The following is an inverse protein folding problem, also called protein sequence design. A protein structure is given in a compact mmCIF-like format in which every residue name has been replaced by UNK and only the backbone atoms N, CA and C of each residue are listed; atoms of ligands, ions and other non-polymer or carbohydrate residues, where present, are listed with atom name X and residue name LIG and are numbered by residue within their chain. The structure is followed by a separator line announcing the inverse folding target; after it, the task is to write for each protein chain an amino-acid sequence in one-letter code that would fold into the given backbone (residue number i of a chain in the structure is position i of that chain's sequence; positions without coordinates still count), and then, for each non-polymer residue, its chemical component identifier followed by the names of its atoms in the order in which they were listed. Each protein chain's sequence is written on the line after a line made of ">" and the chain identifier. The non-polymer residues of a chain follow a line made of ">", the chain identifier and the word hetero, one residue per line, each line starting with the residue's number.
data_IF_085239569364
#
_entry.id   IF_085239569364
#
_cell.length_a   1.000
_cell.length_b   1.000
_cell.length_c   1.000
_cell.angle_alpha   90.00
_cell.angle_beta   90.00
_cell.angle_gamma   90.00
#
_symmetry.space_group_name_H-M   'P 1'
#
loop_
_entity.id
_entity.type
_entity.pdbx_description
1 polymer ?
#
# COMPACT_ATOMS: atom_id res chain seq x y z
N UNK A 1 4.33 -12.64 4.24
CA UNK A 1 5.40 -11.34 3.83
C UNK A 1 6.91 -12.01 3.93
N UNK A 2 7.81 -11.66 2.75
CA UNK A 2 9.37 -11.61 3.07
C UNK A 2 9.68 -11.31 4.52
N UNK A 3 8.94 -10.15 5.44
CA UNK A 3 9.33 -10.05 6.76
C UNK A 3 8.85 -11.19 7.46
N UNK A 4 7.96 -11.79 7.52
CA UNK A 4 7.76 -12.99 8.22
C UNK A 4 8.53 -14.13 8.21
N UNK A 5 8.94 -14.02 6.88
CA UNK A 5 10.39 -15.37 6.84
C UNK A 5 11.21 -14.84 7.66
N UNK A 6 11.91 -13.47 7.90
CA UNK A 6 13.00 -12.73 8.26
C UNK A 6 12.90 -13.47 9.92
N UNK A 7 11.23 -12.77 10.61
CA UNK A 7 11.21 -12.87 11.99
C UNK A 7 11.11 -14.07 12.03
N UNK A 8 10.98 -15.42 11.12
CA UNK A 8 10.66 -16.91 11.99
C UNK A 8 12.19 -17.56 11.65
N UNK A 9 12.87 -16.75 11.09
CA UNK A 9 14.56 -17.20 11.04
C UNK A 9 14.67 -16.46 12.31
N UNK A 10 14.75 -15.48 12.79
CA UNK A 10 15.01 -14.43 14.22
C UNK A 10 14.69 -15.65 15.44
N UNK A 11 13.65 -16.20 15.10
CA UNK A 11 12.88 -17.26 15.90
C UNK A 11 13.77 -18.28 16.07
N UNK A 12 14.09 -19.34 15.17
CA UNK A 12 14.57 -20.40 14.86
C UNK A 12 16.31 -20.29 15.98
N UNK A 13 16.68 -18.66 14.83
CA UNK A 13 18.23 -18.35 15.50
C UNK A 13 18.39 -18.15 17.08
N UNK A 14 17.35 -17.99 17.83
CA UNK A 14 17.24 -17.46 19.10
C UNK A 14 16.75 -18.87 19.84
N UNK A 15 15.92 -19.93 19.24
CA UNK A 15 15.94 -20.83 19.89
C UNK A 15 16.89 -22.03 19.79
N UNK A 16 18.04 -21.74 18.60
CA UNK A 16 18.82 -22.77 18.76
C UNK A 16 20.38 -22.03 19.31
N UNK A 17 19.95 -21.09 19.92
CA UNK A 17 21.18 -20.00 21.31
C UNK A 17 22.24 -19.88 19.94
N UNK A 18 21.87 -19.76 18.63
CA UNK A 18 23.08 -19.14 17.70
C UNK A 18 22.86 -17.19 18.44
N UNK A 19 21.77 -16.51 17.79
CA UNK A 19 21.65 -15.34 18.81
C UNK A 19 21.44 -15.59 19.73
N UNK A 20 22.38 -14.22 20.42
CA UNK A 20 22.15 -14.03 22.16
C UNK A 20 20.63 -13.52 22.74
N UNK A 21 19.96 -14.67 23.61
CA UNK A 21 18.96 -14.44 24.22
C UNK A 21 19.12 -13.92 25.85
N UNK A 22 19.02 -12.61 26.00
CA UNK A 22 19.02 -12.09 27.35
C UNK A 22 17.94 -12.67 28.11
N UNK A 23 18.18 -13.64 28.51
CA UNK A 23 17.36 -14.10 29.67
C UNK A 23 17.76 -13.88 30.95
N UNK A 24 16.26 -12.72 31.57
CA UNK A 24 16.40 -11.73 32.88
C UNK A 24 16.82 -13.26 34.00
N UNK A 25 17.80 -12.22 34.40
CA UNK A 25 18.69 -12.89 35.72
C UNK A 25 17.56 -12.99 36.70
N UNK A 26 16.51 -11.97 36.97
CA UNK A 26 15.37 -11.99 37.92
C UNK A 26 14.23 -12.32 37.37
N UNK A 27 13.30 -13.23 38.21
CA UNK A 27 12.15 -13.57 38.14
C UNK A 27 11.01 -12.27 37.93
N UNK A 28 11.12 -11.03 38.11
CA UNK A 28 10.33 -9.81 37.78
C UNK A 28 10.32 -9.43 36.71
N UNK A 29 11.62 -9.71 35.51
CA UNK A 29 11.68 -9.02 34.54
C UNK A 29 10.30 -9.53 33.56
N UNK A 30 9.09 -8.76 33.29
CA UNK A 30 8.40 -8.93 32.75
C UNK A 30 8.52 -9.01 30.73
N UNK A 31 9.72 -8.32 30.37
CA UNK A 31 10.11 -8.76 28.78
C UNK A 31 11.26 -8.64 28.42
N UNK A 32 11.58 -9.21 27.41
CA UNK A 32 12.96 -9.74 27.04
C UNK A 32 13.24 -8.17 26.08
N UNK A 33 15.06 -8.08 26.56
CA UNK A 33 15.38 -7.08 25.60
C UNK A 33 15.86 -7.86 24.27
N UNK A 34 16.10 -9.39 23.98
CA UNK A 34 16.51 -9.58 22.71
C UNK A 34 15.20 -9.71 21.68
N UNK A 35 15.25 -8.76 20.49
CA UNK A 35 13.86 -8.69 19.74
C UNK A 35 14.37 -8.97 18.43
N UNK A 36 15.28 -10.02 18.44
CA UNK A 36 15.51 -10.42 16.85
C UNK A 36 14.86 -10.90 16.23
N UNK A 37 13.26 -11.27 15.97
CA UNK A 37 12.51 -11.75 15.34
C UNK A 37 11.78 -10.12 14.92
N UNK A 38 12.04 -8.97 15.73
CA UNK A 38 11.11 -7.71 15.07
C UNK A 38 12.61 -7.26 14.33
N UNK A 39 13.65 -7.56 14.36
CA UNK A 39 15.17 -6.75 13.92
C UNK A 39 15.07 -7.35 12.27
N UNK A 40 14.78 -8.90 12.18
CA UNK A 40 15.31 -9.55 11.00
C UNK A 40 14.27 -9.87 10.75
N UNK A 41 12.70 -9.31 11.10
CA UNK A 41 11.81 -9.23 10.40
C UNK A 41 11.06 -7.79 9.96
N UNK A 42 11.73 -6.96 10.15
CA UNK A 42 11.67 -5.12 9.83
C UNK A 42 12.58 -5.39 8.63
N UNK A 43 14.01 -5.96 8.78
CA UNK A 43 15.22 -5.76 7.70
C UNK A 43 14.47 -6.48 6.64
N UNK A 44 14.00 -8.00 6.48
CA UNK A 44 13.52 -8.57 5.49
C UNK A 44 12.44 -7.87 4.66
N UNK A 45 11.53 -6.81 5.32
CA UNK A 45 10.73 -6.45 4.81
C UNK A 45 11.05 -5.00 4.36
N UNK A 46 11.84 -4.32 4.75
CA UNK A 46 12.53 -2.83 4.16
C UNK A 46 13.41 -3.31 2.96
N UNK A 47 14.13 -4.61 3.38
CA UNK A 47 15.60 -4.68 1.91
C UNK A 47 14.10 -5.52 1.06
N UNK A 48 13.15 -6.35 1.16
CA UNK A 48 12.43 -6.47 0.23
C UNK A 48 11.58 -5.35 -0.40
N UNK A 49 11.35 -4.40 0.31
CA UNK A 49 10.75 -3.51 -0.60
C UNK A 49 11.32 -2.22 -1.04
N UNK A 50 12.71 -1.79 -1.04
CA UNK A 50 13.74 -1.35 -1.29
C UNK A 50 14.61 -2.09 -2.84
N UNK A 51 14.44 -3.57 -2.87
CA UNK A 51 15.28 -4.35 -3.44
C UNK A 51 14.60 -5.42 -4.70
N UNK A 52 13.33 -5.09 -4.19
CA UNK A 52 12.64 -6.21 -4.97
C UNK A 52 12.05 -5.35 -6.36
N UNK A 53 12.81 -6.13 -7.71
CA UNK A 53 12.33 -5.23 -9.06
C UNK A 53 11.06 -6.53 -9.38
N UNK A 54 10.13 -5.50 -9.92
CA UNK A 54 8.95 -5.87 -10.28
C UNK A 54 9.23 -6.21 -11.89
N UNK A 55 9.49 -7.69 -12.41
CA UNK A 55 9.47 -8.05 -13.94
C UNK A 55 8.30 -7.54 -14.75
N UNK A 56 7.51 -6.64 -14.68
CA UNK A 56 6.01 -6.51 -15.11
C UNK A 56 6.37 -5.44 -16.05
N UNK A 57 6.20 -5.53 -17.07
CA UNK A 57 6.09 -4.59 -18.71
C UNK A 57 4.76 -3.73 -18.10
N UNK A 58 4.98 -2.17 -17.94
CA UNK A 58 4.06 -1.67 -17.58
C UNK A 58 3.96 -0.32 -18.70
N UNK A 59 2.97 -0.04 -19.13
CA UNK A 59 2.78 1.06 -20.30
C UNK A 59 2.42 2.50 -19.37
N UNK A 60 2.95 3.61 -19.49
CA UNK A 60 3.33 4.90 -18.76
C UNK A 60 3.03 5.84 -19.89
N UNK A 61 1.92 6.56 -19.85
CA UNK A 61 1.95 7.26 -20.90
C UNK A 61 2.83 8.62 -21.57
N UNK A 62 2.87 8.89 -20.21
CA UNK A 62 4.32 10.24 -20.23
C UNK A 62 5.51 9.07 -20.57
N UNK A 63 5.61 8.07 -20.48
CA UNK A 63 7.52 7.45 -21.05
C UNK A 63 6.69 6.85 -22.22
N UNK A 64 5.72 6.25 -22.60
CA UNK A 64 5.75 5.92 -23.85
C UNK A 64 5.13 6.33 -25.28
N UNK A 65 4.60 7.44 -24.46
CA UNK A 65 3.92 8.43 -25.84
C UNK A 65 4.99 9.38 -25.54
N UNK A 66 5.88 10.10 -26.87
CA UNK A 66 6.31 10.94 -27.16
C UNK A 66 5.39 12.33 -26.97
N UNK A 67 6.46 12.98 -25.76
CA UNK A 67 5.61 14.35 -25.47
C UNK A 67 5.86 15.26 -26.57
N UNK A 68 7.12 15.23 -27.17
CA UNK A 68 7.27 16.37 -27.47
C UNK A 68 6.87 16.52 -28.90
N UNK A 69 7.02 15.24 -29.85
CA UNK A 69 6.73 15.04 -31.38
C UNK A 69 5.38 15.01 -30.95
N UNK A 70 4.33 16.44 -31.72
CA UNK A 70 2.81 16.15 -31.73
C UNK A 70 2.59 15.30 -33.20
N UNK A 71 3.14 14.98 -33.75
CA UNK A 71 2.35 13.94 -34.59
C UNK A 71 2.84 12.40 -34.05
N UNK A 72 3.09 11.92 -33.58
CA UNK A 72 3.64 11.30 -32.59
C UNK A 72 2.74 11.03 -31.40
N UNK A 73 2.40 11.94 -31.07
CA UNK A 73 1.27 11.96 -29.73
C UNK A 73 -0.04 11.70 -30.21
N UNK A 74 -0.35 12.16 -31.52
CA UNK A 74 -1.95 12.22 -32.81
C UNK A 74 -1.74 10.67 -32.85
N UNK A 75 -0.26 10.13 -33.33
CA UNK A 75 -0.70 8.38 -33.43
C UNK A 75 -0.65 7.75 -31.98
N UNK A 76 -0.31 7.75 -31.36
CA UNK A 76 -0.47 7.34 -29.92
C UNK A 76 -1.44 7.26 -29.92
N UNK A 77 -2.37 8.51 -29.40
CA UNK A 77 -3.63 9.06 -28.86
C UNK A 77 -4.47 7.87 -29.49
N UNK A 78 -4.46 7.79 -31.19
CA UNK A 78 -5.66 7.31 -31.91
C UNK A 78 -5.07 5.48 -31.79
N UNK A 79 -4.26 5.32 -31.59
CA UNK A 79 -3.78 3.65 -31.04
C UNK A 79 -3.69 3.36 -29.84
N UNK A 80 -4.38 4.19 -28.61
CA UNK A 80 -4.28 4.15 -27.31
C UNK A 80 -5.23 3.30 -27.01
N UNK A 81 -6.48 3.09 -28.02
CA UNK A 81 -7.82 1.69 -27.61
C UNK A 81 -7.12 0.13 -27.73
N UNK A 82 -6.10 0.34 -29.01
CA UNK A 82 -5.43 -1.05 -28.99
C UNK A 82 -4.34 -1.71 -27.86
N UNK A 83 -3.65 -0.31 -27.51
CA UNK A 83 -3.09 -0.50 -25.97
C UNK A 83 -4.00 -1.10 -24.92
N UNK A 84 -5.19 -0.46 -24.41
CA UNK A 84 -5.82 -0.90 -23.56
C UNK A 84 -6.83 -2.24 -23.82
N UNK A 85 -6.90 -2.76 -25.26
CA UNK A 85 -7.66 -3.72 -25.42
C UNK A 85 -6.45 -4.82 -24.94
N UNK A 86 -5.26 -4.84 -25.41
CA UNK A 86 -4.22 -5.53 -25.13
C UNK A 86 -3.35 -5.73 -24.12
N UNK A 87 -3.86 -4.39 -22.97
CA UNK A 87 -3.39 -4.66 -21.91
C UNK A 87 -3.48 -5.73 -21.00
N UNK A 88 -2.94 -6.64 -20.38
CA UNK A 88 -3.53 -7.84 -19.36
C UNK A 88 -4.11 -7.45 -18.03
N UNK A 89 -3.87 -5.91 -17.66
CA UNK A 89 -4.40 -5.40 -16.44
C UNK A 89 -4.19 -4.30 -16.51
N UNK A 90 -5.11 -2.98 -16.20
CA UNK A 90 -4.75 -1.69 -15.05
C UNK A 90 -5.16 -1.33 -13.80
N UNK A 91 -3.60 -0.44 -13.48
CA UNK A 91 -3.18 -0.48 -12.33
C UNK A 91 -3.69 1.41 -12.37
N UNK A 92 -5.04 2.10 -11.68
CA UNK A 92 -4.93 3.61 -11.61
C UNK A 92 -4.57 3.67 -10.13
N UNK A 93 -3.61 4.83 -10.22
CA UNK A 93 -3.44 5.53 -8.83
C UNK A 93 -3.88 6.47 -8.89
N UNK A 94 -5.13 6.64 -7.76
CA UNK A 94 -6.06 7.14 -7.29
C UNK A 94 -5.99 8.26 -5.92
N UNK A 95 -5.82 9.75 -7.22
CA UNK A 95 -6.04 11.05 -6.07
C UNK A 95 -7.55 11.62 -6.08
N UNK A 96 -7.78 12.75 -5.04
CA UNK A 96 -8.82 13.44 -5.27
C UNK A 96 -8.90 14.03 -6.67
N UNK A 97 -8.01 14.60 -7.42
CA UNK A 97 -8.10 15.24 -8.67
C UNK A 97 -8.48 14.45 -9.93
N UNK A 98 -7.50 12.90 -9.90
CA UNK A 98 -7.90 11.93 -10.85
C UNK A 98 -9.10 11.96 -11.64
N UNK A 99 -10.25 12.20 -11.02
CA UNK A 99 -11.28 12.47 -12.03
C UNK A 99 -11.26 13.51 -12.71
N UNK A 100 -11.34 14.72 -11.99
CA UNK A 100 -11.15 16.16 -12.95
C UNK A 100 -10.14 15.99 -14.36
N UNK A 101 -9.36 14.80 -13.97
CA UNK A 101 -8.62 15.11 -15.45
C UNK A 101 -9.09 14.19 -16.37
N UNK A 102 -9.26 14.74 -17.99
CA UNK A 102 -10.67 14.12 -18.77
C UNK A 102 -9.82 12.70 -19.16
N UNK A 103 -8.00 13.00 -19.64
CA UNK A 103 -7.74 11.79 -20.01
C UNK A 103 -7.50 10.51 -19.20
N UNK A 104 -7.31 10.92 -18.29
CA UNK A 104 -7.36 9.48 -16.27
C UNK A 104 -8.89 8.68 -16.80
N UNK A 105 -10.10 9.53 -16.92
CA UNK A 105 -11.50 9.09 -16.97
C UNK A 105 -11.51 8.15 -18.48
N UNK A 106 -11.04 8.81 -19.80
CA UNK A 106 -11.18 7.92 -21.11
C UNK A 106 -10.60 7.23 -20.98
N UNK A 107 -9.42 6.90 -20.15
CA UNK A 107 -8.51 5.36 -20.15
C UNK A 107 -9.54 4.35 -19.22
N UNK A 108 -10.00 4.62 -18.26
CA UNK A 108 -10.23 4.11 -17.47
C UNK A 108 -11.89 3.52 -18.12
N UNK A 109 -12.54 4.44 -18.50
CA UNK A 109 -13.88 4.20 -19.56
C UNK A 109 -13.27 3.15 -20.74
N UNK A 110 -12.61 3.47 -21.29
CA UNK A 110 -12.05 3.00 -22.78
C UNK A 110 -11.70 1.18 -22.06
N UNK A 111 -10.89 1.31 -21.14
CA UNK A 111 -10.61 -0.07 -20.52
C UNK A 111 -11.35 -0.95 -20.01
N UNK A 112 -12.15 -0.30 -19.34
CA UNK A 112 -13.51 -1.05 -18.78
C UNK A 112 -14.57 -1.59 -20.41
N UNK A 113 -14.40 -0.25 -21.41
CA UNK A 113 -15.48 -0.26 -22.42
C UNK A 113 -15.05 -1.43 -23.22
N UNK A 114 -13.66 -1.52 -23.34
CA UNK A 114 -13.27 -2.55 -24.71
C UNK A 114 -12.92 -4.67 -24.43
N UNK A 115 -13.20 -4.27 -22.94
CA UNK A 115 -13.52 -5.39 -22.75
C UNK A 115 -14.94 -5.93 -22.15
N UNK A 116 -14.93 -7.30 -22.62
CA UNK A 116 -16.59 -7.60 -22.85
C UNK A 116 -17.12 -7.77 -21.40
N UNK A 117 -18.57 -6.91 -21.49
CA UNK A 117 -19.70 -7.00 -20.34
C UNK A 117 -19.97 -7.91 -19.65
N UNK A 118 -18.75 -9.02 -19.19
CA UNK A 118 -18.91 -9.97 -18.03
C UNK A 118 -17.60 -9.59 -17.22
N UNK A 119 -17.75 -9.31 -16.36
CA UNK A 119 -16.85 -9.28 -15.07
C UNK A 119 -15.10 -9.40 -15.16
N UNK A 120 -14.71 -10.12 -16.22
CA UNK A 120 -13.51 -10.09 -15.93
C UNK A 120 -12.55 -8.89 -15.95
N UNK A 121 -13.26 -7.91 -16.88
CA UNK A 121 -12.41 -6.75 -16.72
C UNK A 121 -12.09 -5.94 -15.43
N UNK A 122 -13.50 -6.26 -14.66
CA UNK A 122 -12.93 -5.64 -12.91
C UNK A 122 -12.35 -6.47 -12.66
N UNK A 123 -11.83 -7.70 -12.30
CA UNK A 123 -10.79 -8.58 -12.13
C UNK A 123 -9.45 -7.99 -12.05
N UNK A 124 -9.17 -7.94 -13.35
CA UNK A 124 -7.95 -7.10 -13.95
C UNK A 124 -7.69 -5.35 -13.42
N UNK A 125 -9.05 -4.54 -13.06
CA UNK A 125 -8.43 -3.32 -12.13
C UNK A 125 -8.27 -3.42 -11.27
N UNK A 126 -7.01 -2.40 -11.11
CA UNK A 126 -6.52 -2.50 -9.71
C UNK A 126 -6.67 -0.70 -9.71
N UNK A 127 -7.56 0.01 -8.47
CA UNK A 127 -7.49 1.01 -7.67
C UNK A 127 -7.11 1.48 -6.63
N UNK A 128 -5.65 1.96 -6.61
CA UNK A 128 -4.93 1.95 -5.25
C UNK A 128 -5.15 3.62 -4.75
N UNK A 129 -5.24 4.23 -3.87
CA UNK A 129 -4.80 5.69 -3.54
C UNK A 129 -3.21 5.67 -3.24
N UNK A 130 -3.00 6.85 -3.85
CA UNK A 130 -1.29 7.39 -3.54
C UNK A 130 -1.01 7.31 -2.38
N UNK A 131 -1.70 7.92 -1.87
CA UNK A 131 -1.54 8.19 -0.26
C UNK A 131 -1.10 7.15 0.85
N UNK A 132 -1.67 5.62 -0.12
CA UNK A 132 -1.83 4.27 0.95
C UNK A 132 -0.20 3.94 0.87
N UNK A 133 0.05 3.90 0.41
CA UNK A 133 1.77 3.64 0.47
C UNK A 133 2.82 4.16 1.00
N UNK A 134 2.93 5.82 1.52
CA UNK A 134 3.41 6.17 2.57
C UNK A 134 2.73 6.39 4.19
N UNK A 135 1.45 6.01 4.07
CA UNK A 135 0.27 5.89 5.10
C UNK A 135 1.53 4.58 5.48
N UNK A 136 1.02 3.36 4.66
CA UNK A 136 1.63 2.30 5.06
C UNK A 136 3.14 1.83 5.91
N UNK A 137 3.90 2.72 5.09
CA UNK A 137 5.16 2.59 5.39
C UNK A 137 5.69 2.95 6.96
N UNK A 138 5.00 4.72 6.42
CA UNK A 138 5.25 5.36 8.15
C UNK A 138 4.39 4.52 8.94
N UNK A 139 3.32 4.37 9.00
CA UNK A 139 2.75 3.54 10.05
C UNK A 139 3.61 2.24 10.61
N UNK A 140 3.95 1.50 9.82
CA UNK A 140 4.90 0.14 9.53
C UNK A 140 5.70 0.52 10.71
N UNK A 141 6.58 1.73 9.85
CA UNK A 141 7.78 1.86 10.28
C UNK A 141 7.90 2.49 12.32
N UNK A 142 7.29 3.32 12.49
CA UNK A 142 6.29 4.02 13.68
C UNK A 142 6.14 2.96 14.62
N UNK A 143 5.44 1.58 14.22
CA UNK A 143 5.01 0.39 15.13
C UNK A 143 6.55 -0.04 15.35
N UNK A 144 7.13 -0.39 14.66
CA UNK A 144 8.58 -1.23 14.51
C UNK A 144 9.08 0.00 15.66
N UNK A 145 9.41 0.85 15.59
CA UNK A 145 10.60 2.03 16.23
C UNK A 145 9.59 1.74 17.52
N UNK A 146 8.25 1.85 18.08
CA UNK A 146 7.50 1.81 19.35
C UNK A 146 7.78 0.82 20.08
N UNK A 147 7.58 -0.44 19.05
CA UNK A 147 7.57 -1.48 19.76
C UNK A 147 9.58 -2.22 20.33
N UNK A 148 10.16 -1.53 19.62
CA UNK A 148 11.22 -2.04 19.88
C UNK A 148 12.00 -0.67 20.92
N UNK A 149 11.65 0.23 20.62
CA UNK A 149 11.80 1.30 21.90
C UNK A 149 11.40 0.97 23.69
N UNK A 150 9.87 0.30 23.23
CA UNK A 150 9.12 -0.20 24.63
C UNK A 150 9.62 -1.28 25.10
N UNK A 151 10.12 -2.20 25.18
CA UNK A 151 11.01 -3.07 26.27
C UNK A 151 12.13 -2.33 26.93
N UNK A 152 13.19 -1.38 26.24
CA UNK A 152 14.35 -0.44 26.62
C UNK A 152 13.43 0.44 27.69
N UNK A 153 12.32 0.89 27.29
CA UNK A 153 12.25 2.36 27.85
C UNK A 153 11.14 1.66 29.75
N UNK A 154 10.55 0.40 29.53
CA UNK A 154 10.31 0.08 30.31
C UNK A 154 10.63 -0.36 31.27
N UNK A 155 12.07 -1.04 31.12
CA UNK A 155 13.36 -1.62 31.83
C UNK A 155 13.93 -0.49 32.41
N UNK A 156 13.86 1.15 32.06
CA UNK A 156 14.58 2.14 32.36
C UNK A 156 13.60 2.76 33.35
N UNK A 157 12.50 3.06 33.34
CA UNK A 157 11.36 4.14 33.82
C UNK A 157 10.60 3.63 34.50
N UNK A 158 9.79 2.38 34.54
CA UNK A 158 8.67 1.96 34.56
C UNK A 158 9.34 0.74 35.93
N UNK A 159 8.97 0.72 37.47
CA UNK A 159 9.04 -0.26 38.65
C UNK A 159 7.57 -0.45 38.68
N UNK A 160 6.67 0.00 37.93
CA UNK A 160 5.37 -0.40 38.49
C UNK A 160 4.02 -0.33 37.53
N UNK A 161 3.26 -1.56 37.56
CA UNK A 161 2.25 -1.68 36.21
C UNK A 161 1.64 -0.47 36.02
N UNK A 162 1.30 0.24 36.86
CA UNK A 162 0.67 1.56 36.45
C UNK A 162 1.31 2.79 35.70
N UNK A 163 2.46 3.01 35.86
CA UNK A 163 3.47 3.48 34.39
C UNK A 163 3.77 2.56 33.04
N UNK A 164 3.56 1.36 33.24
CA UNK A 164 3.71 0.62 31.99
C UNK A 164 2.38 1.08 31.02
N UNK A 165 1.02 0.90 31.93
CA UNK A 165 -0.02 1.47 31.39
C UNK A 165 -0.07 2.72 30.75
N UNK A 166 0.11 3.54 31.39
CA UNK A 166 0.50 5.02 31.22
C UNK A 166 1.18 5.06 29.66
N UNK A 167 2.94 4.73 29.67
CA UNK A 167 3.64 4.84 28.41
C UNK A 167 3.21 3.99 27.55
N UNK A 168 2.07 2.81 27.22
CA UNK A 168 1.77 2.38 26.46
C UNK A 168 0.75 3.03 25.87
N UNK A 169 -0.18 3.60 26.82
CA UNK A 169 -1.40 4.50 26.46
C UNK A 169 -0.42 6.16 25.67
N UNK A 170 0.58 6.39 25.96
CA UNK A 170 1.15 7.76 25.89
C UNK A 170 1.80 7.78 24.11
N UNK A 171 1.92 6.52 24.01
CA UNK A 171 2.52 6.04 22.59
C UNK A 171 1.62 5.38 21.40
N UNK A 172 0.67 4.51 21.85
CA UNK A 172 -0.56 4.15 21.01
C UNK A 172 -1.19 5.42 21.49
N UNK A 173 -2.01 6.25 21.88
CA UNK A 173 -2.61 7.31 21.55
C UNK A 173 -2.89 8.01 20.14
N UNK A 174 -1.36 8.19 20.26
CA UNK A 174 -0.78 9.49 18.52
C UNK A 174 -0.83 8.19 17.58
N UNK A 175 -0.29 7.12 18.03
CA UNK A 175 -0.42 6.53 16.50
C UNK A 175 -2.19 5.81 16.31
N UNK A 176 -2.58 5.50 17.18
CA UNK A 176 -4.36 5.34 16.81
C UNK A 176 -5.16 6.91 16.28
N UNK A 177 -4.51 7.72 17.16
CA UNK A 177 -5.40 9.45 16.72
C UNK A 177 -4.72 9.72 15.37
N UNK A 178 -3.40 9.59 14.68
CA UNK A 178 -3.24 10.02 13.47
C UNK A 178 -3.67 8.79 12.66
N UNK A 179 -3.76 7.71 12.34
CA UNK A 179 -4.81 6.12 11.71
C UNK A 179 -5.97 6.79 11.27
N UNK A 180 -6.89 7.89 12.58
CA UNK A 180 -8.10 7.84 12.45
C UNK A 180 -8.07 9.39 11.83
N UNK A 181 -7.33 10.40 11.63
CA UNK A 181 -7.28 11.23 11.13
C UNK A 181 -6.93 11.10 9.91
N UNK A 182 -5.98 10.38 9.57
CA UNK A 182 -5.75 9.59 8.17
C UNK A 182 -6.93 8.89 7.08
N UNK A 183 -8.19 8.32 7.97
CA UNK A 183 -9.09 7.18 7.56
C UNK A 183 -10.06 8.04 7.37
N UNK A 184 -10.16 9.11 8.52
CA UNK A 184 -11.10 10.11 7.97
C UNK A 184 -11.35 10.89 6.78
N UNK A 185 -9.80 11.44 6.20
CA UNK A 185 -9.20 11.98 5.36
C UNK A 185 -9.33 11.23 3.96
N UNK A 186 -9.43 9.87 4.27
CA UNK A 186 -9.56 9.03 3.26
C UNK A 186 -11.39 9.21 2.69
N UNK A 187 -11.82 8.74 4.16
CA UNK A 187 -13.42 8.57 3.48
C UNK A 187 -14.02 9.92 3.06
N UNK A 188 -13.58 10.97 3.42
CA UNK A 188 -13.93 12.37 3.02
C UNK A 188 -13.37 12.59 1.27
N UNK A 189 -12.25 12.18 0.78
CA UNK A 189 -11.95 11.83 -0.58
C UNK A 189 -12.67 10.63 -0.98
N UNK A 190 -13.21 9.67 0.15
CA UNK A 190 -13.91 8.48 -1.07
C UNK A 190 -15.27 9.67 -1.43
N UNK A 191 -16.33 10.05 -0.53
CA UNK A 191 -17.59 11.23 -0.86
C UNK A 191 -17.34 12.04 -2.23
N UNK A 192 -16.09 12.66 -2.15
CA UNK A 192 -15.90 13.94 -3.10
C UNK A 192 -15.66 13.24 -4.10
N UNK A 193 -14.91 11.53 -4.38
CA UNK A 193 -15.05 10.78 -5.67
C UNK A 193 -16.05 10.37 -5.94
N UNK A 194 -17.30 9.75 -5.10
CA UNK A 194 -18.81 9.55 -5.24
C UNK A 194 -19.41 11.03 -6.42
N UNK A 195 -19.44 11.78 -5.42
CA UNK A 195 -20.17 13.15 -6.28
C UNK A 195 -19.29 13.74 -7.44
N UNK A 196 -17.50 13.20 -7.56
CA UNK A 196 -17.31 14.14 -9.12
C UNK A 196 -17.63 12.90 -9.98
N UNK A 197 -17.31 12.00 -9.86
CA UNK A 197 -18.06 10.24 -11.02
C UNK A 197 -19.37 10.56 -11.13
N UNK A 198 -20.61 10.73 -10.26
CA UNK A 198 -21.90 10.72 -10.09
C UNK A 198 -22.15 12.13 -10.84
N UNK A 199 -21.81 13.49 -11.10
CA UNK A 199 -22.05 14.44 -11.88
C UNK A 199 -20.95 14.63 -13.04
N UNK A 200 -20.18 13.74 -13.25
CA UNK A 200 -18.96 13.59 -14.50
C UNK A 200 -19.81 14.26 -15.64
N UNK A 201 -18.71 14.94 -16.37
CA UNK A 201 -19.03 15.61 -17.77
C UNK A 201 -17.69 15.61 -18.45
N UNK A 202 -17.96 14.82 -19.68
CA UNK A 202 -16.57 15.31 -20.73
C UNK A 202 -16.25 16.51 -21.26
N UNK A 203 -17.90 17.45 -21.38
CA UNK A 203 -17.40 18.66 -21.37
C UNK A 203 -16.80 19.56 -20.66
N UNK A 204 -17.14 19.15 -19.39
CA UNK A 204 -15.84 20.29 -18.06
C UNK A 204 -15.00 19.03 -17.70
N UNK A 205 -14.85 18.35 -18.05
CA UNK A 205 -13.54 17.61 -17.49
C UNK A 205 -12.55 18.12 -18.14
N UNK A 206 -11.36 18.91 -17.55
CA UNK A 206 -10.60 19.67 -17.05
C UNK A 206 -8.85 18.77 -18.21
N UNK A 207 -8.50 19.30 -19.17
CA UNK A 207 -7.54 18.85 -20.22
C UNK A 207 -5.75 19.98 -19.81
N UNK A 208 -4.86 19.85 -19.48
CA UNK A 208 -4.01 20.58 -19.16
C UNK A 208 -3.88 21.84 -20.97
N UNK A 209 -3.90 20.56 -21.68
CA UNK A 209 -3.85 22.26 -22.96
C UNK A 209 -4.59 22.88 -23.01
N UNK A 210 -6.17 23.15 -22.61
CA UNK A 210 -7.27 24.08 -22.36
C UNK A 210 -6.63 24.81 -21.36
N UNK A 211 -6.03 24.20 -20.30
CA UNK A 211 -6.02 25.09 -18.79
C UNK A 211 -4.66 26.13 -19.73
N UNK A 212 -4.03 25.84 -20.34
CA UNK A 212 -2.85 26.71 -20.61
C UNK A 212 -2.77 27.16 -21.96
N UNK A 213 -4.40 27.79 -22.41
CA UNK A 213 -4.58 28.59 -23.33
C UNK A 213 -3.97 27.34 -24.85
N UNK A 214 -3.90 26.27 -24.91
CA UNK A 214 -2.98 25.59 -26.20
C UNK A 214 -1.84 26.27 -26.14
N UNK A 215 -0.97 26.94 -25.53
CA UNK A 215 0.26 27.20 -25.56
C UNK A 215 1.46 26.90 -24.28
N UNK A 216 2.20 26.11 -24.78
CA UNK A 216 3.25 24.78 -23.71
C UNK A 216 3.49 26.42 -23.15
N UNK A 217 3.83 26.54 -21.76
CA UNK A 217 4.11 27.23 -20.69
C UNK A 217 5.94 27.22 -20.77
N UNK A 218 6.49 26.59 -21.35
CA UNK A 218 8.16 25.83 -21.44
C UNK A 218 8.82 26.19 -22.83
N UNK A 219 8.13 25.75 -23.70
CA UNK A 219 7.73 25.52 -25.30
C UNK A 219 8.07 27.35 -26.08
N UNK A 220 6.87 27.50 -25.60
CA UNK A 220 5.93 28.83 -26.31
C UNK A 220 5.27 28.32 -27.34
N UNK A 221 5.70 26.72 -27.83
CA UNK A 221 4.94 26.26 -28.71
C UNK A 221 3.13 26.04 -28.82
N UNK A 222 2.59 25.98 -29.87
CA UNK A 222 1.21 25.72 -29.94
C UNK A 222 0.46 24.08 -29.53
N UNK A 223 0.01 23.73 -28.74
CA UNK A 223 -0.41 22.85 -28.54
C UNK A 223 -1.61 21.57 -29.26
N UNK A 224 -1.55 20.72 -29.40
CA UNK A 224 -2.99 20.36 -29.99
C UNK A 224 -3.70 20.21 -28.98
N UNK A 225 -5.01 20.31 -29.12
CA UNK A 225 -6.16 20.22 -28.25
C UNK A 225 -6.69 18.64 -27.96
N UNK A 226 -6.26 18.31 -26.95
CA UNK A 226 -6.24 16.96 -26.77
C UNK A 226 -7.50 16.44 -26.20
N UNK A 227 -8.79 17.50 -26.09
CA UNK A 227 -9.98 17.41 -25.95
C UNK A 227 -10.64 17.00 -26.56
N UNK A 228 -10.51 17.80 -28.12
CA UNK A 228 -11.10 17.56 -29.55
C UNK A 228 -10.66 15.94 -29.34
N UNK A 229 -9.52 15.66 -29.76
CA UNK A 229 -9.15 14.78 -30.00
C UNK A 229 -10.09 13.54 -29.08
N UNK A 230 -10.16 13.84 -27.89
CA UNK A 230 -10.90 12.51 -27.06
C UNK A 230 -12.19 12.24 -27.12
N UNK A 231 -13.17 13.95 -27.63
CA UNK A 231 -14.33 13.88 -27.86
C UNK A 231 -14.45 12.76 -29.41
N UNK A 232 -14.10 13.31 -30.00
CA UNK A 232 -14.03 12.58 -31.62
C UNK A 232 -13.95 11.26 -31.27
N UNK A 233 -12.60 10.40 -30.31
CA UNK A 233 -12.70 8.84 -30.41
C UNK A 233 -14.11 8.67 -29.23
N UNK A 234 -14.38 9.63 -28.42
CA UNK A 234 -15.56 9.57 -27.40
C UNK A 234 -16.56 9.03 -28.58
N UNK A 235 -16.86 9.55 -30.00
CA UNK A 235 -17.90 10.13 -30.80
C UNK A 235 -17.59 8.47 -31.30
N UNK A 236 -16.46 7.53 -31.68
CA UNK A 236 -15.82 7.02 -32.44
C UNK A 236 -16.51 5.47 -31.79
N UNK A 237 -16.41 5.43 -30.15
CA UNK A 237 -16.30 4.31 -29.44
C UNK A 237 -17.33 4.32 -29.12
N UNK A 238 -17.86 5.15 -28.08
CA UNK A 238 -19.06 4.80 -27.29
C UNK A 238 -20.22 5.57 -28.04
N UNK A 239 -20.07 6.42 -29.44
CA UNK A 239 -21.19 6.59 -30.12
C UNK A 239 -21.57 8.42 -29.74
N UNK A 240 -21.39 8.68 -28.86
CA UNK A 240 -21.72 10.38 -28.21
C UNK A 240 -20.98 10.40 -27.33
N UNK A 241 -20.73 11.64 -26.27
CA UNK A 241 -20.14 12.55 -25.21
C UNK A 241 -21.08 12.25 -24.43
N UNK A 242 -22.82 12.73 -24.37
CA UNK A 242 -23.81 11.81 -23.24
C UNK A 242 -23.60 10.52 -23.12
N UNK A 243 -23.31 9.07 -23.80
CA UNK A 243 -23.52 7.79 -23.46
C UNK A 243 -21.92 7.51 -22.94
N UNK A 244 -21.15 8.26 -23.13
CA UNK A 244 -19.63 7.87 -22.19
C UNK A 244 -20.31 8.83 -20.97
N UNK A 245 -20.45 9.44 -20.64
CA UNK A 245 -20.68 10.26 -19.56
C UNK A 245 -21.81 9.44 -18.47
N UNK A 246 -22.54 8.68 -19.31
CA UNK A 246 -23.58 7.74 -18.55
C UNK A 246 -22.58 6.32 -17.92
N UNK A 247 -21.75 6.43 -19.15
CA UNK A 247 -21.22 5.02 -18.82
C UNK A 247 -20.02 5.30 -17.56
N UNK A 248 -19.50 6.59 -17.43
CA UNK A 248 -18.60 7.06 -16.18
C UNK A 248 -19.55 7.14 -15.16
N UNK A 249 -20.69 7.38 -14.95
CA UNK A 249 -21.62 8.24 -13.96
C UNK A 249 -22.19 6.41 -12.97
N UNK A 250 -22.43 5.53 -14.26
CA UNK A 250 -22.67 4.31 -13.56
C UNK A 250 -21.69 3.34 -13.67
N UNK A 251 -21.04 2.97 -15.01
CA UNK A 251 -19.57 1.38 -14.24
C UNK A 251 -18.70 2.61 -13.87
N UNK A 252 -18.14 3.15 -14.71
CA UNK A 252 -16.96 3.37 -14.12
C UNK A 252 -16.85 3.66 -12.55
N UNK A 253 -17.69 4.76 -12.06
CA UNK A 253 -18.15 4.79 -10.40
C UNK A 253 -18.24 3.21 -9.82
N UNK A 254 -19.19 2.38 -10.28
CA UNK A 254 -18.67 1.52 -9.37
C UNK A 254 -17.79 0.47 -9.48
N UNK A 255 -16.74 0.35 -10.90
CA UNK A 255 -15.70 -0.50 -10.78
C UNK A 255 -14.67 -0.10 -9.77
N UNK A 256 -14.57 1.86 -9.91
CA UNK A 256 -13.70 2.10 -8.99
C UNK A 256 -13.87 2.13 -7.10
N UNK A 257 -15.43 2.79 -6.78
CA UNK A 257 -15.47 2.56 -5.53
C UNK A 257 -15.32 0.80 -5.31
N UNK A 258 -16.01 0.30 -5.68
CA UNK A 258 -15.89 -1.47 -5.60
C UNK A 258 -14.31 -1.69 -5.17
N UNK A 259 -13.30 -0.98 -5.53
CA UNK A 259 -11.85 -1.29 -6.12
C UNK A 259 -11.15 -0.46 -4.68
N UNK A 260 -11.78 0.40 -4.28
CA UNK A 260 -11.58 0.99 -2.93
C UNK A 260 -11.82 0.89 -2.19
N UNK A 261 -13.21 0.50 -2.19
CA UNK A 261 -13.85 -0.11 -0.41
C UNK A 261 -13.46 -1.85 -0.59
N UNK A 262 -12.73 -2.52 -1.03
CA UNK A 262 -12.63 -3.72 -1.18
C UNK A 262 -12.31 -3.98 0.36
N UNK A 263 -12.82 -5.07 1.32
CA UNK A 263 -12.44 -5.45 2.64
C UNK A 263 -11.23 -6.64 2.57
N UNK A 264 -11.22 -6.95 1.11
CA UNK A 264 -10.15 -7.58 0.67
C UNK A 264 -8.61 -6.90 0.58
N UNK A 265 -8.56 -6.12 0.01
CA UNK A 265 -7.04 -5.11 0.35
C UNK A 265 -7.19 -4.59 1.42
N UNK A 266 -8.14 -3.70 1.98
CA UNK A 266 -8.03 -2.92 3.58
C UNK A 266 -7.28 -4.11 4.45
N UNK A 267 -8.12 -5.35 4.85
CA UNK A 267 -7.28 -5.83 5.54
C UNK A 267 -5.94 -6.75 4.99
N UNK A 268 -5.53 -7.04 4.02
CA UNK A 268 -4.44 -7.42 3.88
C UNK A 268 -3.43 -5.79 4.47
N UNK A 269 -3.90 -4.84 3.73
CA UNK A 269 -2.75 -3.54 4.45
C UNK A 269 -3.14 -3.94 5.82
N UNK A 270 -4.01 -3.86 7.13
CA UNK A 270 -4.10 -3.88 8.28
C UNK A 270 -2.93 -4.82 8.31
N UNK A 271 -3.12 -6.14 8.16
CA UNK A 271 -2.30 -7.51 8.08
C UNK A 271 -0.84 -7.03 8.11
N UNK A 272 -0.19 -6.31 6.90
CA UNK A 272 1.30 -5.96 6.95
C UNK A 272 1.18 -4.85 8.28
N UNK A 273 0.68 -3.81 8.17
CA UNK A 273 0.50 -2.63 9.49
C UNK A 273 0.90 -3.19 10.49
N UNK A 274 0.48 -3.86 10.49
CA UNK A 274 0.37 -4.74 12.26
C UNK A 274 0.70 -6.27 12.56
N UNK A 275 2.04 -6.31 11.12
CA UNK A 275 2.73 -7.57 11.22
C UNK A 275 4.15 -7.43 12.58
N UNK A 276 4.58 -6.63 12.46
CA UNK A 276 5.37 -6.24 13.68
C UNK A 276 4.90 -6.78 15.46
N UNK A 277 3.60 -6.42 15.71
CA UNK A 277 2.83 -6.57 17.02
C UNK A 277 3.00 -8.36 16.63
N UNK A 278 2.80 -9.25 15.76
CA UNK A 278 3.05 -10.43 15.76
C UNK A 278 4.57 -11.10 15.71
N UNK A 279 5.43 -10.22 15.57
CA UNK A 279 7.05 -10.28 15.75
C UNK A 279 7.34 -10.29 16.50
N UNK A 280 6.60 -9.44 17.75
CA UNK A 280 7.18 -9.18 19.16
C UNK A 280 6.73 -10.40 19.61
N UNK A 281 5.42 -11.11 19.56
CA UNK A 281 4.91 -12.34 20.30
C UNK A 281 6.26 -13.47 19.87
N UNK A 282 6.68 -13.56 18.71
CA UNK A 282 7.60 -14.44 18.59
C UNK A 282 8.57 -14.35 19.35
N UNK A 283 9.08 -12.95 19.27
CA UNK A 283 10.47 -13.23 20.15
C UNK A 283 10.12 -13.84 21.88
N UNK A 284 8.85 -13.36 22.14
CA UNK A 284 7.96 -13.93 23.31
C UNK A 284 8.27 -14.70 23.28
N UNK A 285 7.86 -16.23 22.29
CA UNK A 285 7.84 -17.41 22.16
C UNK A 285 9.26 -17.78 22.12
N UNK A 286 10.02 -17.27 21.18
CA UNK A 286 11.36 -18.08 21.07
C UNK A 286 11.90 -18.16 22.71
N UNK A 287 11.66 -17.30 23.39
CA UNK A 287 12.42 -17.42 24.80
C UNK A 287 11.53 -18.36 26.16
N UNK A 288 10.99 -18.67 25.79
CA UNK A 288 9.94 -19.99 26.77
C UNK A 288 10.36 -20.92 25.74
N UNK A 289 10.55 -21.14 24.69
CA UNK A 289 10.93 -22.34 24.04
C UNK A 289 12.14 -22.91 25.00
N UNK A 290 13.54 -21.66 24.19
CA UNK A 290 14.56 -21.77 24.48
C UNK A 290 14.76 -21.99 25.96
N UNK A 291 13.94 -21.55 26.99
CA UNK A 291 14.08 -21.58 28.42
C UNK A 291 14.03 -23.20 28.80
N UNK A 292 12.84 -23.50 28.18
CA UNK A 292 12.71 -25.12 28.62
C UNK A 292 13.32 -25.85 28.10
N UNK A 293 14.14 -25.70 26.63
CA UNK A 293 15.14 -26.73 25.92
C UNK A 293 16.30 -26.40 27.15
N UNK A 294 16.81 -25.45 27.65
CA UNK A 294 17.62 -25.58 28.62
C UNK A 294 17.64 -25.72 29.77
N UNK A 295 16.52 -25.92 30.29
CA UNK A 295 15.95 -26.53 31.93
C UNK A 295 16.43 -28.15 31.19
N UNK A 296 15.78 -28.73 30.40
CA UNK A 296 15.35 -29.73 30.07
C UNK A 296 17.08 -30.36 29.80
N UNK A 297 18.34 -29.99 28.98
CA UNK A 297 19.43 -30.00 28.88
C UNK A 297 20.19 -30.67 29.89
N UNK A 298 20.11 -29.36 30.95
CA UNK A 298 20.61 -28.87 32.20
C UNK A 298 19.89 -30.52 33.23
N UNK A 299 19.11 -30.93 33.45
CA UNK A 299 18.54 -32.23 34.31
C UNK A 299 18.77 -33.54 34.04
N UNK A 300 19.00 -33.41 32.35
CA UNK A 300 19.08 -34.48 31.19
C UNK A 300 21.36 -34.57 32.05
N UNK A 301 22.08 -33.72 32.32
CA UNK A 301 23.33 -33.44 32.38
C UNK A 301 23.41 -33.67 34.17
N UNK A 302 22.70 -33.67 34.85
CA UNK A 302 22.32 -33.43 36.52
C UNK A 302 22.31 -35.11 36.39
N UNK A 303 21.41 -35.59 35.46
CA UNK A 303 20.85 -37.14 35.90
C UNK A 303 21.90 -38.17 35.34
N UNK A 304 22.88 -37.86 34.84
CA UNK A 304 24.18 -38.38 33.46
C UNK A 304 24.77 -38.21 35.07
N UNK A 305 25.17 -37.07 35.20
CA UNK A 305 26.51 -36.76 36.52
C UNK A 305 26.34 -37.99 37.96
N UNK A 306 24.55 -38.42 38.15
CA UNK A 306 24.52 -38.74 39.29
C UNK A 306 24.76 -40.24 39.47
N UNK A 307 24.10 -40.76 37.72
CA UNK A 307 24.34 -42.00 37.77
C UNK A 307 25.70 -42.62 37.38
N UNK A 308 26.74 -42.21 36.44
CA UNK A 308 28.11 -42.52 36.45
C UNK A 308 28.87 -41.98 37.94
#
# INVERSE_FOLDING_TARGET
>A
SIGMLGAILGWILTVTEVLPATLPEAADVVFCTSQWCMVLGAAFYYLSFLLWQSERFVFLDILCIDQEDESLKGEALISMGSILKSSASMLVLWDPTWVTRFWCVFELASYLHSRDRQSKARQHLRVRPNLMGPVLLTGHAGLCILLLAFPNLLNAFVETSDAMVLLLSVGLLPCFGCLAHVGRAFCRSLDTLQQQLGNFSAESAKCFCCDVNHVDPYTGGRLICDRDIMLKCIGIWFGSPSRFDELVRGQVRTAVLLQLMSTKYLYQQLVVVCSPVMWLFLDRTALYVGRDMTMRDTAIAVEVAVTG
#
